data_IF_195668905707
#
_entry.id   IF_195668905707
#
_cell.length_a   1.000
_cell.length_b   1.000
_cell.length_c   1.000
_cell.angle_alpha   90.00
_cell.angle_beta   90.00
_cell.angle_gamma   90.00
#
_symmetry.space_group_name_H-M   'P 1'
#
loop_
_entity.id
_entity.type
_entity.pdbx_description
1 polymer ?
#
# COMPACT_ATOMS: atom_id res chain seq x y z
N UNK A 1 4.61 -22.14 6.03
CA UNK A 1 3.69 -21.76 5.82
C UNK A 1 3.29 -20.48 5.77
N UNK A 2 2.80 -20.32 6.76
CA UNK A 2 2.27 -18.65 7.31
C UNK A 2 3.55 -17.72 7.18
N UNK A 3 4.24 -17.82 7.91
CA UNK A 3 6.22 -17.04 7.23
C UNK A 3 6.06 -16.80 5.85
N UNK A 4 5.85 -17.57 5.07
CA UNK A 4 6.01 -17.64 3.37
C UNK A 4 4.51 -16.54 3.09
N UNK A 5 2.98 -16.59 3.41
CA UNK A 5 2.13 -16.33 3.04
C UNK A 5 2.41 -14.71 4.09
N UNK A 6 2.55 -14.54 4.80
CA UNK A 6 2.92 -13.42 5.34
C UNK A 6 3.87 -12.29 4.47
N UNK A 7 5.08 -13.16 3.99
CA UNK A 7 6.12 -12.09 3.37
C UNK A 7 5.06 -11.80 2.08
N UNK A 8 4.54 -12.75 1.45
CA UNK A 8 4.12 -12.11 -0.01
C UNK A 8 3.13 -11.56 0.05
N UNK A 9 2.32 -11.75 1.00
CA UNK A 9 0.81 -10.34 1.42
C UNK A 9 1.50 -9.27 1.59
N UNK A 10 2.61 -9.46 3.14
CA UNK A 10 3.46 -7.92 2.84
C UNK A 10 4.04 -7.03 1.63
N UNK A 11 4.51 -8.04 1.08
CA UNK A 11 5.56 -7.49 -0.10
C UNK A 11 4.10 -6.98 -1.66
N UNK A 12 2.87 -7.50 -1.70
CA UNK A 12 1.78 -7.31 -1.95
C UNK A 12 1.59 -5.81 -1.78
N UNK A 13 1.50 -5.74 -0.27
CA UNK A 13 0.60 -4.58 0.23
C UNK A 13 1.68 -3.07 -0.06
N UNK A 14 3.27 -3.70 0.13
CA UNK A 14 4.01 -2.41 0.55
C UNK A 14 5.00 -2.30 -1.38
N UNK A 15 5.22 -3.54 -1.71
CA UNK A 15 6.12 -3.48 -3.07
C UNK A 15 5.78 -3.07 -4.03
N UNK A 16 4.74 -3.24 -4.06
CA UNK A 16 3.70 -2.63 -6.07
C UNK A 16 3.95 -0.59 -5.60
N UNK A 17 3.45 0.00 -4.55
CA UNK A 17 3.98 1.28 -4.96
C UNK A 17 5.36 1.67 -5.02
N UNK A 18 6.24 0.94 -4.26
CA UNK A 18 7.87 1.19 -4.56
C UNK A 18 7.99 0.77 -5.61
N UNK A 19 7.65 -0.54 -6.29
CA UNK A 19 8.62 -0.78 -7.55
C UNK A 19 8.11 0.76 -8.51
N UNK A 20 6.44 1.16 -8.12
CA UNK A 20 5.78 2.05 -9.17
C UNK A 20 6.29 3.02 -9.30
N UNK A 21 7.45 3.10 -8.18
CA UNK A 21 8.60 5.02 -7.64
C UNK A 21 9.84 4.72 -8.18
N UNK A 22 10.24 3.75 -8.70
CA UNK A 22 11.56 3.48 -8.78
C UNK A 22 11.50 2.19 -10.28
N UNK A 23 10.86 2.20 -10.63
CA UNK A 23 10.54 1.31 -11.58
C UNK A 23 11.27 -0.11 -11.76
N UNK A 24 10.96 -1.01 -12.67
CA UNK A 24 10.98 -2.73 -11.81
C UNK A 24 12.31 -2.89 -11.69
N UNK A 25 13.69 -2.74 -12.41
CA UNK A 25 14.77 -3.28 -12.70
C UNK A 25 15.54 -2.99 -11.26
N UNK A 26 14.98 -1.30 -11.22
CA UNK A 26 15.54 -0.39 -9.49
C UNK A 26 15.06 -1.00 -8.59
N UNK A 27 14.08 -1.50 -8.20
CA UNK A 27 13.42 -2.28 -7.71
C UNK A 27 13.66 -3.62 -7.17
N UNK A 28 14.09 -4.44 -8.27
CA UNK A 28 14.61 -5.72 -8.13
C UNK A 28 16.26 -5.76 -7.56
N UNK A 29 17.41 -4.60 -7.86
CA UNK A 29 18.39 -4.12 -7.55
C UNK A 29 18.39 -4.12 -5.72
N UNK A 30 17.19 -3.26 -5.69
CA UNK A 30 17.16 -2.37 -4.09
C UNK A 30 16.65 -3.73 -3.62
N UNK A 31 15.59 -4.20 -3.65
CA UNK A 31 15.64 -5.45 -3.37
C UNK A 31 16.49 -6.46 -3.01
N UNK A 32 17.36 -7.06 -3.95
CA UNK A 32 18.10 -8.27 -3.35
C UNK A 32 19.32 -7.36 -2.41
N UNK A 33 19.77 -6.19 -3.02
CA UNK A 33 20.80 -5.11 -2.20
C UNK A 33 20.14 -5.11 -0.70
N UNK A 34 19.13 -5.06 -0.58
CA UNK A 34 18.41 -4.88 0.99
C UNK A 34 18.28 -6.46 1.40
N UNK A 35 17.92 -7.62 0.95
CA UNK A 35 18.23 -8.68 1.52
C UNK A 35 19.51 -9.08 1.59
N UNK A 36 20.92 -9.07 0.86
CA UNK A 36 21.98 -8.96 0.99
C UNK A 36 22.63 -7.97 2.64
N UNK A 37 22.39 -6.90 2.37
CA UNK A 37 22.93 -6.15 3.58
C UNK A 37 21.89 -6.75 4.95
N UNK A 38 20.56 -6.73 4.99
CA UNK A 38 19.83 -7.17 6.34
C UNK A 38 20.62 -8.66 6.54
N UNK A 39 20.73 -9.52 5.71
CA UNK A 39 21.55 -10.59 6.53
C UNK A 39 22.92 -10.51 6.77
N UNK A 40 23.67 -9.33 6.12
CA UNK A 40 25.30 -9.19 6.81
C UNK A 40 25.34 -8.47 8.08
N UNK A 41 23.79 -7.26 8.37
CA UNK A 41 23.64 -6.88 9.74
C UNK A 41 23.16 -8.20 10.62
N UNK A 42 22.61 -9.03 10.05
CA UNK A 42 22.38 -9.98 11.48
C UNK A 42 23.52 -10.54 11.42
N UNK A 43 24.08 -10.94 10.57
CA UNK A 43 25.86 -12.16 11.07
C UNK A 43 26.54 -10.82 12.06
N UNK A 44 26.80 -9.41 11.48
CA UNK A 44 27.25 -8.34 12.51
C UNK A 44 26.35 -9.10 14.21
N UNK A 45 25.56 -8.94 14.02
CA UNK A 45 24.88 -8.81 15.34
C UNK A 45 24.48 -10.20 16.11
N UNK A 46 25.06 -11.52 15.10
CA UNK A 46 24.98 -12.93 15.82
C UNK A 46 25.54 -13.53 14.92
N UNK A 47 27.62 -13.23 15.52
CA UNK A 47 28.49 -13.66 14.87
C UNK A 47 28.97 -15.34 15.75
N UNK A 48 28.22 -15.10 16.81
CA UNK A 48 28.19 -16.34 17.51
C UNK A 48 27.05 -17.39 17.55
N UNK A 49 26.13 -17.27 16.36
CA UNK A 49 24.99 -17.71 16.18
C UNK A 49 25.26 -19.34 15.07
N UNK A 50 25.16 -19.82 15.74
CA UNK A 50 25.06 -21.69 14.88
C UNK A 50 23.99 -21.84 14.18
N UNK A 51 22.79 -20.74 14.31
CA UNK A 51 21.13 -21.07 13.92
C UNK A 51 21.09 -20.31 12.53
N UNK A 52 21.12 -21.38 11.49
CA UNK A 52 20.27 -20.87 10.05
C UNK A 52 19.59 -20.21 9.57
N UNK A 53 19.75 -18.79 9.38
CA UNK A 53 18.83 -17.72 9.05
C UNK A 53 18.08 -17.55 7.95
N UNK A 54 16.52 -18.06 7.24
CA UNK A 54 16.22 -18.08 6.17
C UNK A 54 15.05 -17.05 6.29
N UNK A 55 15.06 -16.26 4.77
CA UNK A 55 13.86 -15.74 4.83
C UNK A 55 14.00 -14.25 3.69
N UNK A 56 13.39 -14.12 2.94
CA UNK A 56 12.76 -12.90 2.22
C UNK A 56 12.46 -11.82 3.46
N UNK A 57 12.27 -11.96 4.54
CA UNK A 57 11.97 -10.34 5.34
C UNK A 57 12.27 -9.69 5.51
N UNK A 58 14.10 -9.97 5.16
CA UNK A 58 14.85 -8.76 5.55
C UNK A 58 15.31 -7.92 3.95
N UNK A 59 15.05 -8.27 3.07
CA UNK A 59 14.50 -7.54 1.63
C UNK A 59 13.37 -6.66 2.08
N UNK A 60 12.25 -7.19 2.77
CA UNK A 60 10.81 -6.89 2.76
C UNK A 60 10.83 -5.58 3.68
N UNK A 61 11.83 -5.92 4.89
CA UNK A 61 11.88 -4.77 5.94
C UNK A 61 12.51 -3.43 4.69
N UNK A 62 13.53 -3.94 3.96
CA UNK A 62 13.91 -2.44 3.26
C UNK A 62 12.93 -2.12 2.64
N UNK A 63 11.92 -2.67 2.09
CA UNK A 63 10.80 -2.17 0.63
C UNK A 63 9.62 -1.59 2.18
N UNK A 64 9.71 -1.79 3.28
CA UNK A 64 8.94 -1.06 4.32
C UNK A 64 9.20 0.20 4.70
N UNK A 65 10.82 0.10 4.80
CA UNK A 65 11.40 1.34 5.26
C UNK A 65 11.34 2.39 4.06
N UNK A 66 11.45 1.54 2.43
CA UNK A 66 11.46 2.98 1.49
C UNK A 66 9.74 3.22 1.69
N UNK A 67 9.43 2.20 1.97
CA UNK A 67 7.54 2.68 1.81
C UNK A 67 7.22 3.75 3.05
N UNK A 68 7.65 3.73 4.22
CA UNK A 68 7.67 4.32 5.56
C UNK A 68 8.09 6.17 4.81
N UNK A 69 9.12 6.24 4.06
CA UNK A 69 9.37 7.59 3.19
C UNK A 69 8.74 8.12 2.25
N UNK A 70 8.26 7.20 1.36
CA UNK A 70 7.65 7.62 0.07
C UNK A 70 5.97 8.05 0.18
N UNK A 71 5.16 6.90 1.39
CA UNK A 71 3.77 6.88 1.68
C UNK A 71 3.43 7.31 2.71
N UNK A 72 3.71 8.22 3.62
CA UNK A 72 3.45 8.54 5.35
C UNK A 72 2.56 8.34 5.48
N UNK A 73 1.54 9.19 4.75
CA UNK A 73 -0.02 9.07 5.07
C UNK A 73 -0.94 8.38 4.43
N UNK A 74 -0.60 7.57 3.61
CA UNK A 74 -0.77 6.24 3.27
C UNK A 74 -1.80 5.65 3.84
N UNK A 75 -3.31 5.07 3.23
CA UNK A 75 -4.13 4.53 4.82
C UNK A 75 -4.04 3.02 4.45
N UNK A 76 -3.64 1.96 6.15
CA UNK A 76 -3.31 0.79 5.82
C UNK A 76 -4.69 -0.15 6.21
N UNK A 77 -5.55 -0.76 5.83
CA UNK A 77 -6.35 -1.16 6.57
C UNK A 77 -6.20 -2.35 7.11
N UNK A 78 -6.26 -2.30 8.07
CA UNK A 78 -5.70 -3.11 9.18
C UNK A 78 -6.62 -4.10 10.22
N UNK A 79 -6.89 -5.20 10.19
CA UNK A 79 -7.68 -6.22 10.53
C UNK A 79 -7.19 -6.42 12.23
N UNK A 80 -7.94 -6.01 13.16
CA UNK A 80 -7.53 -6.48 14.37
C UNK A 80 -8.74 -7.16 15.35
N UNK A 81 -8.61 -8.41 15.07
CA UNK A 81 -9.54 -9.26 15.76
C UNK A 81 -9.85 -9.05 17.35
N UNK A 82 -10.49 -8.87 17.53
CA UNK A 82 -10.99 -8.49 18.50
C UNK A 82 -12.06 -9.76 19.74
N UNK A 83 -11.58 -10.48 20.48
CA UNK A 83 -11.98 -11.99 20.52
C UNK A 83 -12.84 -12.66 19.28
N UNK A 84 -13.91 -12.68 18.68
CA UNK A 84 -14.56 -13.10 17.31
C UNK A 84 -14.88 -12.32 16.26
N UNK A 85 -14.87 -10.83 16.78
CA UNK A 85 -15.20 -9.52 16.17
C UNK A 85 -14.30 -8.70 15.39
N UNK A 86 -14.17 -9.39 13.84
CA UNK A 86 -13.29 -8.76 13.57
C UNK A 86 -13.44 -6.96 13.13
N UNK A 87 -12.73 -6.26 14.21
CA UNK A 87 -12.73 -4.55 13.74
C UNK A 87 -11.51 -4.15 12.48
N UNK A 88 -12.08 -3.52 11.64
CA UNK A 88 -11.15 -2.74 10.52
C UNK A 88 -10.73 -1.58 11.06
N UNK A 89 -9.47 -0.94 11.11
CA UNK A 89 -9.18 0.53 11.14
C UNK A 89 -8.06 0.75 10.15
N UNK A 90 -8.12 2.10 9.54
CA UNK A 90 -7.10 3.01 8.86
C UNK A 90 -6.33 3.57 9.48
N UNK A 91 -5.07 2.72 9.89
CA UNK A 91 -3.85 3.33 10.11
C UNK A 91 -2.76 3.90 9.24
N UNK A 92 -2.36 4.94 9.62
CA UNK A 92 -1.52 5.82 8.62
C UNK A 92 0.20 4.89 8.26
N UNK A 93 0.03 4.74 7.13
CA UNK A 93 1.50 3.77 6.83
C UNK A 93 2.38 4.19 7.83
N UNK A 94 2.85 5.57 8.16
CA UNK A 94 4.16 5.76 9.16
C UNK A 94 3.74 5.58 10.43
N UNK A 95 2.79 5.39 11.40
CA UNK A 95 1.97 4.90 12.43
C UNK A 95 2.10 3.55 12.67
N UNK A 96 1.89 2.53 11.58
CA UNK A 96 1.64 1.46 10.88
C UNK A 96 3.23 0.82 11.33
N UNK A 97 4.03 1.21 10.29
CA UNK A 97 5.18 1.03 10.08
C UNK A 97 6.63 1.49 11.11
N UNK A 98 6.23 2.67 11.73
CA UNK A 98 6.96 2.41 12.99
C UNK A 98 6.57 1.83 14.20
N UNK A 99 5.09 1.74 14.63
CA UNK A 99 4.98 0.69 15.59
C UNK A 99 5.93 -0.46 15.10
N UNK A 100 5.87 -1.33 13.83
CA UNK A 100 5.99 -2.57 13.34
C UNK A 100 7.73 -2.45 13.90
N UNK A 101 8.40 -1.48 13.35
CA UNK A 101 9.53 -1.16 13.37
C UNK A 101 10.07 -1.17 14.71
N UNK A 102 9.53 -0.66 15.88
CA UNK A 102 9.59 -0.11 16.96
C UNK A 102 9.74 -1.74 17.98
N UNK A 103 8.81 -2.34 17.50
CA UNK A 103 8.31 -4.32 18.18
C UNK A 103 9.62 -4.79 17.40
N UNK A 104 10.32 -4.62 16.37
CA UNK A 104 11.29 -4.97 16.14
C UNK A 104 12.51 -5.05 16.98
N UNK A 105 12.71 -4.08 17.47
CA UNK A 105 13.87 -3.37 18.24
C UNK A 105 13.69 -3.76 19.42
N UNK A 106 12.55 -3.50 20.11
CA UNK A 106 12.18 -4.41 21.49
C UNK A 106 12.36 -5.86 21.41
N UNK A 107 11.73 -6.50 20.41
CA UNK A 107 12.18 -7.75 20.86
C UNK A 107 13.67 -8.15 20.36
N UNK A 108 14.64 -7.57 19.65
CA UNK A 108 16.05 -8.18 19.70
C UNK A 108 16.41 -7.25 20.68
N UNK A 109 15.71 -6.33 21.61
CA UNK A 109 16.74 -5.98 22.96
C UNK A 109 16.51 -7.68 23.79
N UNK A 110 15.11 -7.85 23.40
CA UNK A 110 14.70 -8.63 24.29
C UNK A 110 14.77 -10.41 24.53
N UNK A 111 15.76 -10.61 23.21
CA UNK A 111 15.66 -11.68 22.92
C UNK A 111 17.65 -12.35 23.32
N UNK A 112 18.32 -11.45 24.64
CA UNK A 112 19.69 -11.99 24.49
C UNK A 112 19.52 -13.59 25.22
N UNK A 113 20.04 -14.00 23.99
CA UNK A 113 20.45 -15.52 24.70
C UNK A 113 19.59 -16.74 24.27
N UNK A 114 18.11 -16.61 23.58
CA UNK A 114 17.07 -17.23 23.52
C UNK A 114 17.06 -17.68 21.92
N UNK A 115 17.19 -18.51 21.07
CA UNK A 115 16.73 -18.18 19.87
C UNK A 115 15.34 -18.21 19.69
N UNK A 116 15.17 -17.35 19.50
CA UNK A 116 13.34 -16.84 18.76
C UNK A 116 13.26 -17.07 17.50
N UNK A 117 14.05 -18.07 16.92
CA UNK A 117 13.55 -18.49 15.37
C UNK A 117 13.59 -17.19 14.69
N UNK A 118 13.60 -15.97 15.12
CA UNK A 118 13.21 -14.38 14.26
C UNK A 118 14.41 -14.00 14.13
N UNK A 119 14.70 -13.34 12.99
CA UNK A 119 15.81 -12.35 12.85
C UNK A 119 15.70 -11.20 12.92
N UNK A 120 14.95 -10.86 14.04
CA UNK A 120 15.27 -9.38 14.39
C UNK A 120 16.08 -8.30 13.86
N UNK A 121 17.55 -8.81 13.70
CA UNK A 121 18.70 -7.84 13.54
C UNK A 121 18.18 -7.98 12.24
N UNK A 122 17.90 -8.26 11.27
CA UNK A 122 18.03 -8.41 10.04
C UNK A 122 16.81 -7.36 9.47
N UNK A 123 15.15 -7.88 10.82
CA UNK A 123 14.50 -7.16 9.51
C UNK A 123 15.35 -5.40 10.05
N UNK A 124 15.67 -4.74 11.44
CA UNK A 124 15.93 -3.59 11.50
C UNK A 124 17.14 -3.23 10.76
N UNK A 125 18.15 -3.77 10.11
CA UNK A 125 19.05 -3.62 9.51
C UNK A 125 18.82 -3.13 7.83
N UNK A 126 17.51 -4.54 7.43
CA UNK A 126 16.73 -4.03 6.11
C UNK A 126 16.16 -3.12 6.05
N UNK A 127 15.33 -2.23 7.03
CA UNK A 127 14.27 -1.52 7.05
C UNK A 127 15.39 0.10 7.10
N UNK A 128 16.41 0.47 7.87
CA UNK A 128 17.40 1.33 7.52
C UNK A 128 17.99 1.10 6.59
N UNK A 129 18.88 0.08 5.86
CA UNK A 129 19.07 0.30 4.65
C UNK A 129 18.20 0.18 3.51
N UNK A 130 16.75 -0.24 3.62
CA UNK A 130 16.01 0.34 2.81
C UNK A 130 15.72 2.27 2.84
N UNK A 131 15.86 2.55 3.72
CA UNK A 131 16.04 4.37 4.02
C UNK A 131 16.82 4.87 2.87
N UNK A 132 18.15 4.39 3.45
CA UNK A 132 19.44 4.71 3.09
C UNK A 132 19.21 4.20 1.29
N UNK A 133 19.45 3.14 1.07
CA UNK A 133 18.98 2.69 -0.65
C UNK A 133 18.35 3.77 -1.34
N UNK A 134 17.17 4.16 -0.30
CA UNK A 134 16.34 4.58 -1.74
C UNK A 134 16.56 6.27 -1.79
N UNK A 135 17.42 6.77 -1.25
CA UNK A 135 17.78 8.41 -0.98
C UNK A 135 18.50 8.31 -2.22
N UNK A 136 19.61 7.23 -1.92
CA UNK A 136 20.63 7.27 -3.09
C UNK A 136 19.90 6.33 -4.32
N UNK A 137 19.04 5.72 -4.54
CA UNK A 137 18.40 5.80 -5.98
C UNK A 137 17.48 6.97 -6.45
N UNK A 138 17.13 7.66 -5.38
CA UNK A 138 16.38 8.59 -6.26
C UNK A 138 17.65 10.03 -6.76
N UNK A 139 18.20 9.29 -5.64
CA UNK A 139 19.67 10.89 -6.78
C UNK A 139 20.07 9.86 -7.92
N UNK A 140 20.47 8.59 -8.39
CA UNK A 140 20.73 8.60 -9.79
C UNK A 140 20.07 8.85 -10.77
N UNK A 141 20.01 9.15 -11.91
CA UNK A 141 19.44 9.39 -13.15
C UNK A 141 18.98 8.63 -13.94
N UNK A 142 17.73 8.77 -14.30
CA UNK A 142 16.52 7.61 -15.03
C UNK A 142 17.29 7.23 -16.17
N UNK A 143 17.95 6.54 -16.68
CA UNK A 143 18.51 5.70 -17.46
C UNK A 143 17.57 4.63 -18.07
N UNK A 144 18.22 5.36 -19.51
CA UNK A 144 16.79 5.19 -20.78
C UNK A 144 16.74 3.29 -20.84
N UNK A 145 17.23 2.53 -20.35
CA UNK A 145 17.08 1.00 -20.31
C UNK A 145 15.96 0.88 -19.59
N UNK A 146 15.69 1.95 -18.09
CA UNK A 146 14.45 1.71 -17.41
C UNK A 146 13.17 1.81 -17.89
N UNK A 147 13.24 2.99 -18.98
CA UNK A 147 11.66 3.40 -19.78
C UNK A 147 11.23 2.05 -20.60
N UNK A 148 11.22 2.03 -21.41
CA UNK A 148 10.59 0.73 -21.97
C UNK A 148 10.31 -0.67 -21.24
N UNK A 149 11.39 -0.78 -20.39
CA UNK A 149 10.85 -1.90 -19.20
C UNK A 149 9.86 -1.08 -18.25
N UNK A 150 9.76 -0.29 -18.22
CA UNK A 150 8.67 0.62 -17.15
C UNK A 150 7.45 0.59 -18.14
N UNK A 151 7.14 1.06 -18.97
CA UNK A 151 6.40 1.40 -20.23
C UNK A 151 5.52 -0.17 -20.17
N UNK A 152 6.21 -1.33 -20.50
CA UNK A 152 5.78 -2.80 -20.52
C UNK A 152 4.93 -2.88 -19.38
N UNK A 153 5.50 -2.38 -18.08
CA UNK A 153 5.17 -3.14 -16.80
C UNK A 153 4.33 -2.15 -16.41
N UNK A 154 3.65 -1.13 -16.90
CA UNK A 154 2.94 0.17 -16.09
C UNK A 154 1.64 -0.34 -15.94
N UNK A 155 0.81 -0.22 -15.03
CA UNK A 155 -0.27 -0.59 -14.93
C UNK A 155 -1.46 -0.01 -15.70
N UNK A 156 -2.20 -0.92 -16.53
CA UNK A 156 -2.82 -0.21 -16.98
C UNK A 156 -4.70 -0.14 -16.11
N UNK A 157 -4.71 -0.52 -15.18
CA UNK A 157 -5.23 -0.49 -13.98
C UNK A 157 -5.02 0.09 -12.87
N UNK A 158 -6.13 0.89 -12.53
CA UNK A 158 -5.87 1.61 -11.26
C UNK A 158 -6.65 0.44 -9.87
N UNK A 159 -6.40 0.28 -8.79
CA UNK A 159 -6.72 0.04 -7.81
C UNK A 159 -7.88 -0.53 -7.91
N UNK A 160 -8.20 -1.52 -8.00
CA UNK A 160 -9.81 -2.52 -7.56
C UNK A 160 -10.48 -2.21 -6.25
N UNK A 161 -9.80 -2.08 -5.20
CA UNK A 161 -10.48 -1.05 -3.81
C UNK A 161 -10.30 0.21 -3.75
N UNK A 162 -10.97 0.90 -3.97
CA UNK A 162 -10.82 2.58 -3.42
C UNK A 162 -11.71 2.87 -2.24
N UNK A 163 -11.07 3.18 -1.50
CA UNK A 163 -11.73 4.17 0.42
C UNK A 163 -11.89 5.51 -0.35
N UNK A 164 -13.36 5.84 -0.56
CA UNK A 164 -13.98 6.82 -0.50
C UNK A 164 -14.27 7.66 0.65
N UNK A 165 -13.91 9.01 0.95
CA UNK A 165 -14.41 10.05 1.85
C UNK A 165 -15.65 10.50 1.34
N UNK A 166 -16.82 10.51 1.47
CA UNK A 166 -17.73 11.21 0.54
C UNK A 166 -17.98 12.31 1.93
N UNK A 167 -18.02 13.60 1.32
CA UNK A 167 -18.45 14.84 1.85
C UNK A 167 -19.91 15.30 1.46
N UNK A 168 -20.74 15.66 2.19
CA UNK A 168 -21.64 16.40 2.06
C UNK A 168 -21.42 17.66 1.02
N UNK A 169 -22.34 18.17 0.33
CA UNK A 169 -22.54 19.52 -0.41
C UNK A 169 -24.41 20.20 0.34
N UNK A 170 -23.72 21.13 1.01
CA UNK A 170 -24.51 21.49 2.26
C UNK A 170 -25.94 21.37 3.34
N UNK A 171 -26.80 21.44 3.18
CA UNK A 171 -28.16 20.74 3.80
C UNK A 171 -28.74 19.46 2.91
N UNK A 172 -28.21 18.86 2.22
CA UNK A 172 -28.36 18.06 1.29
C UNK A 172 -28.22 16.58 1.69
N UNK A 173 -29.04 15.96 1.17
CA UNK A 173 -28.81 14.66 1.90
C UNK A 173 -28.47 13.20 0.70
N UNK A 174 -27.80 14.20 -0.44
CA UNK A 174 -26.93 13.62 -1.13
C UNK A 174 -24.95 13.69 -0.72
N UNK A 175 -24.78 12.92 -0.72
CA UNK A 175 -23.34 13.00 -0.86
C UNK A 175 -22.37 12.81 -2.11
N UNK A 176 -21.12 13.29 -2.00
CA UNK A 176 -20.22 13.21 -3.16
C UNK A 176 -18.53 13.12 -3.24
N UNK A 177 -18.51 12.09 -3.33
CA UNK A 177 -17.35 11.49 -3.39
C UNK A 177 -16.51 11.05 -5.28
N UNK A 178 -15.12 11.23 -4.85
CA UNK A 178 -14.56 10.90 -6.33
C UNK A 178 -13.82 9.16 -6.45
N UNK A 179 -14.06 9.21 -8.06
CA UNK A 179 -13.59 7.67 -7.97
C UNK A 179 -12.42 7.52 -9.16
N UNK A 180 -11.35 7.30 -8.78
CA UNK A 180 -9.90 7.38 -9.76
C UNK A 180 -10.03 6.64 -10.79
N UNK A 181 -9.80 6.63 -12.34
CA UNK A 181 -9.83 5.44 -12.69
C UNK A 181 -8.34 5.77 -14.10
N UNK A 182 -7.94 4.86 -15.12
CA UNK A 182 -6.78 5.08 -16.03
C UNK A 182 -7.21 5.74 -17.22
N UNK A 183 -6.83 6.13 -18.37
CA UNK A 183 -7.53 6.40 -19.46
C UNK A 183 -7.69 5.44 -19.98
N UNK A 184 -7.39 4.25 -19.95
CA UNK A 184 -7.54 2.43 -20.33
C UNK A 184 -8.77 2.13 -19.56
N UNK A 185 -8.73 2.18 -18.52
CA UNK A 185 -10.31 1.54 -18.20
C UNK A 185 -11.21 2.83 -18.14
N UNK A 186 -11.42 4.07 -18.80
CA UNK A 186 -12.13 5.13 -19.45
C UNK A 186 -12.25 4.67 -20.43
N UNK A 187 -11.55 4.10 -21.75
CA UNK A 187 -12.31 3.74 -22.91
C UNK A 187 -12.72 2.08 -23.00
N UNK A 188 -12.28 1.21 -21.90
CA UNK A 188 -12.84 -0.03 -21.71
C UNK A 188 -13.98 -0.46 -21.32
N UNK A 189 -14.26 0.18 -20.12
CA UNK A 189 -15.20 0.33 -18.99
C UNK A 189 -14.05 -0.49 -17.68
N UNK A 190 -14.61 -0.37 -16.60
CA UNK A 190 -14.12 -1.50 -15.41
C UNK A 190 -15.15 -1.51 -14.79
N UNK A 191 -14.71 -1.94 -13.11
CA UNK A 191 -15.50 -2.72 -12.25
C UNK A 191 -14.52 -2.08 -11.30
N UNK A 192 -14.86 -1.40 -10.24
CA UNK A 192 -14.45 -0.94 -8.99
C UNK A 192 -14.97 -1.44 -7.85
N UNK A 193 -14.71 -2.06 -6.66
CA UNK A 193 -15.19 -2.01 -5.55
C UNK A 193 -14.56 -0.41 -4.57
N UNK A 194 -15.96 0.44 -4.00
CA UNK A 194 -15.86 1.71 -3.45
C UNK A 194 -16.21 1.02 -2.06
N UNK A 195 -15.20 1.27 -0.89
CA UNK A 195 -15.36 0.81 0.41
C UNK A 195 -15.73 2.51 0.44
N UNK A 196 -17.32 2.69 1.79
CA UNK A 196 -17.71 3.89 1.90
C UNK A 196 -17.55 4.14 3.41
N UNK A 197 -17.03 4.31 4.35
CA UNK A 197 -16.80 4.36 5.39
C UNK A 197 -18.23 5.22 6.42
N UNK A 198 -19.06 4.67 6.48
CA UNK A 198 -20.27 4.58 7.74
C UNK A 198 -20.21 4.52 9.03
N UNK A 199 -19.65 5.71 9.75
CA UNK A 199 -19.73 5.39 11.13
C UNK A 199 -18.95 4.40 11.48
N UNK A 200 -19.20 3.31 12.39
CA UNK A 200 -18.06 2.20 12.73
C UNK A 200 -18.59 1.18 11.50
N UNK A 201 -19.13 1.57 10.56
CA UNK A 201 -19.24 -0.07 9.75
C UNK A 201 -19.21 0.89 8.53
N UNK A 202 -18.09 -0.34 7.65
CA UNK A 202 -17.73 0.20 6.56
C UNK A 202 -18.42 -0.56 5.34
N UNK A 203 -19.26 0.14 4.41
CA UNK A 203 -20.03 -0.57 3.18
C UNK A 203 -19.17 -0.83 1.78
N UNK A 204 -19.08 -2.01 1.02
CA UNK A 204 -18.63 -1.98 -0.06
C UNK A 204 -19.43 -2.22 -1.28
N UNK A 205 -19.18 -1.38 -2.13
CA UNK A 205 -20.49 -1.18 -3.12
C UNK A 205 -19.11 -1.59 -4.65
N UNK A 206 -20.39 -2.38 -5.34
CA UNK A 206 -19.49 -2.96 -6.83
C UNK A 206 -19.93 -1.78 -7.44
N UNK A 207 -18.91 -0.82 -8.29
CA UNK A 207 -19.76 0.36 -9.06
C UNK A 207 -18.92 0.20 -10.47
N UNK A 208 -19.97 -0.35 -11.33
CA UNK A 208 -19.90 -0.17 -12.93
C UNK A 208 -19.57 1.01 -13.85
N UNK A 209 -17.90 1.34 -14.39
CA UNK A 209 -18.24 2.25 -15.15
C UNK A 209 -17.73 2.03 -16.50
N UNK A 210 -18.69 2.51 -17.02
CA UNK A 210 -19.30 2.15 -18.64
C UNK A 210 -17.73 2.58 -19.52
N UNK A 211 -17.70 1.91 -20.43
CA UNK A 211 -16.94 1.86 -21.38
C UNK A 211 -17.05 3.47 -22.25
N UNK A 212 -16.06 4.20 -22.33
CA UNK A 212 -15.90 5.68 -23.20
C UNK A 212 -16.30 6.61 -21.97
N UNK A 213 -16.57 6.50 -20.92
CA UNK A 213 -16.28 7.37 -19.16
C UNK A 213 -15.41 8.69 -19.48
N UNK A 214 -16.03 9.72 -19.70
CA UNK A 214 -14.91 11.08 -19.55
C UNK A 214 -14.81 11.44 -18.25
N UNK A 215 -13.60 12.52 -18.08
CA UNK A 215 -13.10 13.16 -16.81
C UNK A 215 -15.03 13.97 -16.72
N UNK A 216 -14.78 14.16 -15.53
CA UNK A 216 -16.33 14.32 -14.25
C UNK A 216 -17.58 13.63 -14.54
N UNK A 217 -17.53 12.82 -15.26
CA UNK A 217 -18.91 12.18 -15.33
C UNK A 217 -19.52 11.85 -14.36
N UNK A 218 -20.75 11.69 -13.85
CA UNK A 218 -20.92 11.34 -12.28
C UNK A 218 -21.78 10.20 -12.15
N UNK A 219 -21.56 9.01 -11.40
CA UNK A 219 -21.78 7.82 -11.59
C UNK A 219 -22.68 8.09 -10.15
N UNK A 220 -24.21 7.44 -10.24
CA UNK A 220 -25.05 7.50 -9.66
C UNK A 220 -25.34 6.42 -8.64
N UNK A 221 -25.33 6.23 -7.42
CA UNK A 221 -25.30 4.78 -6.50
C UNK A 221 -26.60 5.93 -5.61
N UNK A 222 -27.57 5.54 -5.91
CA UNK A 222 -29.23 5.09 -5.24
C UNK A 222 -29.28 4.96 -4.19
N UNK A 223 -29.80 5.56 -3.42
CA UNK A 223 -30.04 5.07 -1.68
C UNK A 223 -29.05 4.89 -0.99
N UNK A 224 -27.68 6.06 -1.53
CA UNK A 224 -26.41 5.36 -0.51
C UNK A 224 -25.84 7.04 -0.08
N UNK A 225 -26.95 7.69 -0.11
CA UNK A 225 -26.75 9.43 1.01
C UNK A 225 -27.14 9.41 2.12
N UNK A 226 -27.37 10.16 2.75
CA UNK A 226 -27.46 10.49 4.10
C UNK A 226 -29.21 10.40 4.42
N UNK A 227 -29.10 9.37 5.36
CA UNK A 227 -30.74 9.82 5.78
C UNK A 227 -30.66 10.41 6.26
N UNK A 228 -31.77 11.30 6.10
CA UNK A 228 -32.76 12.52 6.75
C UNK A 228 -33.89 12.07 7.50
N UNK A 229 -34.28 13.00 8.54
CA UNK A 229 -35.14 12.78 9.32
C UNK A 229 -36.88 12.29 8.68
N UNK A 230 -37.16 12.71 7.72
CA UNK A 230 -38.27 12.55 6.59
C UNK A 230 -38.34 10.59 6.52
N UNK A 231 -37.22 10.25 6.72
CA UNK A 231 -36.77 8.16 6.52
C UNK A 231 -36.44 7.77 4.75
N UNK A 232 -36.19 9.12 4.20
CA UNK A 232 -35.59 8.55 2.92
C UNK A 232 -33.70 8.95 2.53
N UNK A 233 -33.55 8.10 2.09
CA UNK A 233 -31.56 8.70 1.99
C UNK A 233 -31.69 8.75 0.61
N UNK A 234 -30.55 9.90 0.96
CA UNK A 234 -30.28 10.62 -0.26
C UNK A 234 -29.17 9.54 -1.19
N UNK A 235 -28.70 10.38 -2.35
CA UNK A 235 -27.67 9.77 -3.10
C UNK A 235 -26.92 9.56 -2.70
N UNK A 236 -25.66 8.44 -3.64
CA UNK A 236 -24.03 9.03 -3.68
C UNK A 236 -23.61 9.15 -4.83
N UNK A 237 -22.70 10.51 -5.09
CA UNK A 237 -22.96 10.98 -6.62
C UNK A 237 -21.07 11.03 -6.56
N UNK A 238 -20.57 10.01 -7.34
CA UNK A 238 -19.17 9.70 -7.64
C UNK A 238 -18.75 10.03 -8.78
N UNK A 239 -18.00 11.44 -8.61
CA UNK A 239 -17.34 12.12 -9.91
C UNK A 239 -16.05 11.17 -10.61
N UNK A 240 -16.21 10.69 -11.49
CA UNK A 240 -14.99 9.82 -12.43
C UNK A 240 -13.59 11.07 -12.25
N UNK A 241 -12.57 10.36 -11.90
CA UNK A 241 -11.03 11.63 -12.68
C UNK A 241 -10.36 10.32 -13.38
N UNK A 242 -9.66 10.76 -14.38
CA UNK A 242 -8.85 10.12 -14.89
C UNK A 242 -7.26 10.60 -15.01
N UNK A 243 -6.87 9.86 -13.72
CA UNK A 243 -5.45 9.95 -13.30
C UNK A 243 -4.25 9.31 -14.40
N UNK A 244 -3.62 9.52 -15.19
CA UNK A 244 -2.52 9.03 -16.04
C UNK A 244 -1.32 8.17 -14.86
N UNK A 245 -0.71 7.54 -15.01
CA UNK A 245 -0.22 6.80 -14.49
C UNK A 245 0.74 7.70 -14.09
N UNK A 246 1.59 7.97 -12.99
CA UNK A 246 2.75 8.83 -12.71
C UNK A 246 3.90 9.24 -13.95
N UNK A 247 4.12 7.73 -14.54
CA UNK A 247 5.00 7.65 -15.53
C UNK A 247 4.87 8.28 -16.78
N UNK A 248 4.08 9.28 -17.00
CA UNK A 248 3.30 9.83 -18.52
C UNK A 248 3.13 11.35 -17.98
N UNK A 249 3.62 11.83 -17.19
CA UNK A 249 3.62 13.30 -16.42
C UNK A 249 5.12 13.87 -16.77
N UNK A 250 5.61 13.38 -17.68
CA UNK A 250 7.04 13.95 -17.78
C UNK A 250 7.55 13.64 -19.29
N UNK A 251 6.51 13.75 -20.07
CA UNK A 251 6.86 13.17 -21.32
C UNK A 251 6.80 14.88 -21.90
#
# INVERSE_FOLDING_TARGET
LWHLIGNMWSLWIFGDNVEDHMGPLRYLVFYLLCGILSGVTHLLFNLKSGVPTIGASGALAGVMGAYFILFPRARILTLVPIVIIPFFFEIPAKIFLGIWFAFQFLSAAGSHGVASGVAWWAHIGGFVIGVVLLKFIDLLPTTGVSTPVRRATTKRHSHRLQVLHPAPSGDEADLYATIEITPYEALLGTTKIVNIPWGFQKRMFKVKVPAGTTEGTKLRLKGQGRKVATGNAGDLLLSVVIRRPASEATA
#
